data_IF_745822531285
#
_entry.id   IF_745822531285
#
_cell.length_a   1.000
_cell.length_b   1.000
_cell.length_c   1.000
_cell.angle_alpha   90.00
_cell.angle_beta   90.00
_cell.angle_gamma   90.00
#
_symmetry.space_group_name_H-M   'P 1'
#
loop_
_entity.id
_entity.type
_entity.pdbx_description
1 polymer ?
#
# COMPACT_ATOMS: atom_id res chain seq x y z
N UNK A 1 12.26 13.13 -7.40
CA UNK A 1 13.04 14.33 -7.16
C UNK A 1 11.73 15.09 -7.03
N UNK A 2 10.31 15.07 -7.49
CA UNK A 2 9.35 15.88 -7.05
C UNK A 2 8.83 15.74 -5.18
N UNK A 3 8.91 14.02 -5.26
CA UNK A 3 8.36 14.30 -3.50
C UNK A 3 9.89 14.58 -2.74
N UNK A 4 10.37 14.52 -2.60
CA UNK A 4 11.80 14.80 -2.19
C UNK A 4 11.80 16.58 -2.21
N UNK A 5 10.86 17.22 -3.39
CA UNK A 5 11.40 18.86 -3.18
C UNK A 5 10.24 19.15 -2.49
N UNK A 6 9.17 18.39 -2.87
CA UNK A 6 7.76 18.94 -1.89
C UNK A 6 7.78 18.59 -0.27
N UNK A 7 8.48 17.51 0.26
CA UNK A 7 8.86 17.44 1.32
C UNK A 7 9.96 18.98 1.90
N UNK A 8 11.29 19.00 1.25
CA UNK A 8 12.06 20.20 1.51
C UNK A 8 11.20 21.61 1.67
N UNK A 9 9.88 21.79 0.70
CA UNK A 9 9.23 22.39 0.72
C UNK A 9 7.65 22.59 2.27
N UNK A 10 7.80 21.26 2.56
CA UNK A 10 6.53 21.57 3.85
C UNK A 10 7.30 22.44 5.12
N UNK A 11 6.20 22.64 5.60
CA UNK A 11 6.26 23.38 7.23
C UNK A 11 5.98 22.71 8.33
N UNK A 12 4.95 21.69 7.81
CA UNK A 12 4.16 20.77 9.22
C UNK A 12 5.23 19.81 9.58
N UNK A 13 4.42 20.10 11.01
CA UNK A 13 5.44 18.82 11.98
C UNK A 13 4.77 17.53 11.97
N UNK A 14 4.55 17.19 10.64
CA UNK A 14 4.58 15.78 9.73
C UNK A 14 4.23 16.05 8.57
N UNK A 15 4.83 15.08 7.75
CA UNK A 15 4.43 15.16 6.30
C UNK A 15 3.58 14.11 5.90
N UNK A 16 2.82 14.52 4.95
CA UNK A 16 1.83 13.13 4.66
C UNK A 16 2.42 13.16 2.88
N UNK A 17 2.48 11.65 2.53
CA UNK A 17 2.46 12.09 0.90
C UNK A 17 1.23 11.01 0.13
N UNK A 18 1.36 11.64 -0.40
CA UNK A 18 -0.28 10.67 -1.28
C UNK A 18 -0.67 10.85 -2.55
N UNK A 19 -1.09 10.58 -3.42
CA UNK A 19 -1.41 10.62 -4.84
C UNK A 19 -2.93 11.87 -5.22
N UNK A 20 -2.25 12.89 -6.08
CA UNK A 20 -3.16 13.62 -6.21
C UNK A 20 -4.65 13.21 -6.69
N UNK A 21 -4.14 11.69 -7.52
CA UNK A 21 -6.03 11.21 -8.06
C UNK A 21 -7.00 10.28 -7.62
N UNK A 22 -7.22 11.03 -6.14
CA UNK A 22 -7.64 10.25 -5.18
C UNK A 22 -8.09 8.77 -5.11
N UNK A 23 -7.24 7.90 -5.75
CA UNK A 23 -7.14 6.59 -5.50
C UNK A 23 -6.77 6.15 -3.92
N UNK A 24 -6.45 7.07 -3.46
CA UNK A 24 -6.26 6.80 -1.72
C UNK A 24 -7.17 8.29 -1.06
N UNK A 25 -8.23 7.28 -0.12
CA UNK A 25 -9.51 7.92 0.40
C UNK A 25 -8.55 8.95 1.13
N UNK A 26 -9.22 10.32 1.12
CA UNK A 26 -8.26 11.41 2.23
C UNK A 26 -8.62 10.78 3.65
N UNK A 27 -10.05 10.37 3.52
CA UNK A 27 -9.90 10.17 5.06
C UNK A 27 -8.91 9.36 6.32
N UNK A 28 -8.35 8.63 5.53
CA UNK A 28 -7.05 7.57 5.65
C UNK A 28 -5.78 8.86 6.50
N UNK A 29 -5.79 9.71 6.33
CA UNK A 29 -5.22 11.03 6.32
C UNK A 29 -5.49 11.07 8.02
N UNK A 30 -6.28 11.05 8.66
CA UNK A 30 -6.69 11.31 9.93
C UNK A 30 -6.36 9.96 10.85
N UNK A 31 -6.58 9.02 10.03
CA UNK A 31 -5.99 7.62 10.90
C UNK A 31 -3.88 7.59 10.63
N UNK A 32 -3.54 7.93 9.93
CA UNK A 32 -1.64 8.40 9.80
C UNK A 32 -1.80 9.07 10.95
N UNK A 33 -2.36 10.74 11.19
CA UNK A 33 -1.89 11.58 12.08
C UNK A 33 -2.30 11.29 13.13
N UNK A 34 -3.30 10.13 13.98
CA UNK A 34 -4.01 9.50 14.99
C UNK A 34 -2.41 9.05 15.92
N UNK A 35 -1.83 8.12 14.61
CA UNK A 35 -0.93 6.84 15.11
C UNK A 35 0.10 8.18 14.72
N UNK A 36 0.49 8.94 14.42
CA UNK A 36 1.95 9.53 14.76
C UNK A 36 1.36 10.41 16.07
N UNK A 37 0.35 10.66 16.55
CA UNK A 37 0.64 11.42 17.47
C UNK A 37 0.50 10.52 18.68
N UNK A 38 0.32 8.72 18.25
CA UNK A 38 1.13 8.29 19.93
C UNK A 38 2.16 7.96 20.38
N UNK A 39 3.40 8.56 18.58
CA UNK A 39 4.40 8.70 19.23
C UNK A 39 5.51 7.90 18.36
N UNK A 40 4.55 7.08 17.14
CA UNK A 40 5.17 6.87 16.12
C UNK A 40 5.77 7.68 15.05
N UNK A 41 7.37 7.41 14.50
CA UNK A 41 7.96 8.43 13.59
C UNK A 41 7.20 8.25 11.92
N UNK A 42 7.00 7.22 11.94
CA UNK A 42 7.00 6.71 10.29
C UNK A 42 5.57 5.40 10.57
N UNK A 43 4.48 6.50 9.91
CA UNK A 43 3.31 5.35 9.56
C UNK A 43 2.72 5.57 7.97
N UNK A 44 2.46 4.10 7.98
CA UNK A 44 1.89 3.48 6.72
C UNK A 44 0.46 3.17 6.50
N UNK A 45 0.63 3.88 5.70
CA UNK A 45 -1.85 3.02 5.18
C UNK A 45 -0.89 1.65 4.20
N UNK A 46 -1.63 0.86 4.87
CA UNK A 46 -1.79 -0.24 3.88
C UNK A 46 -3.34 -0.74 3.53
N UNK A 47 -3.44 -0.84 2.56
CA UNK A 47 -4.55 -1.62 1.93
C UNK A 47 -4.85 -3.20 2.23
N UNK A 48 -6.15 -2.83 3.71
CA UNK A 48 -6.18 -4.24 4.15
C UNK A 48 -7.27 -5.23 3.28
N UNK A 49 -7.72 -5.28 1.98
CA UNK A 49 -8.63 -5.71 1.24
C UNK A 49 -8.25 -5.22 0.07
N UNK A 50 -7.76 -6.07 -1.14
CA UNK A 50 -8.16 -5.90 -2.42
C UNK A 50 -9.24 -7.06 -2.52
N UNK A 51 -9.93 -5.46 -2.66
CA UNK A 51 -12.04 -5.69 -3.59
C UNK A 51 -11.43 -6.60 -4.81
N UNK A 52 -11.36 -7.61 -5.05
CA UNK A 52 -11.11 -8.39 -6.58
C UNK A 52 -9.99 -9.56 -5.87
N UNK A 53 -9.49 -9.87 -4.85
CA UNK A 53 -9.23 -11.29 -3.98
C UNK A 53 -10.66 -12.15 -3.94
N UNK A 54 -11.38 -12.54 -4.75
CA UNK A 54 -11.98 -13.44 -4.23
C UNK A 54 -11.47 -14.49 -4.18
N UNK A 55 -11.41 -15.15 -3.18
CA UNK A 55 -11.32 -16.79 -2.92
C UNK A 55 -11.35 -17.80 -4.40
N UNK A 56 -11.81 -17.23 -5.30
CA UNK A 56 -11.57 -17.81 -6.55
C UNK A 56 -10.04 -17.67 -7.41
N UNK A 57 -10.04 -16.17 -7.31
CA UNK A 57 -8.43 -15.86 -8.02
C UNK A 57 -7.13 -16.12 -6.92
N UNK A 58 -7.46 -16.68 -5.87
CA UNK A 58 -6.47 -16.59 -4.73
C UNK A 58 -5.98 -18.65 -5.32
N UNK A 59 -7.20 -19.07 -5.47
CA UNK A 59 -7.58 -20.70 -6.03
C UNK A 59 -6.96 -20.77 -6.96
N UNK A 60 -7.43 -20.40 -8.45
CA UNK A 60 -6.86 -20.39 -9.58
C UNK A 60 -5.54 -20.10 -9.81
N UNK A 61 -4.76 -18.89 -9.15
CA UNK A 61 -3.72 -18.46 -9.06
C UNK A 61 -3.01 -19.96 -8.83
N UNK A 62 -2.86 -20.12 -7.65
CA UNK A 62 -2.32 -21.22 -6.69
C UNK A 62 -2.63 -22.60 -7.49
N UNK A 63 -3.80 -23.01 -8.64
CA UNK A 63 -3.68 -23.98 -9.53
C UNK A 63 -2.52 -23.71 -10.55
N UNK A 64 -2.46 -22.60 -10.85
CA UNK A 64 -2.16 -22.36 -11.58
C UNK A 64 -0.52 -22.17 -11.85
N UNK A 65 0.10 -21.79 -10.91
CA UNK A 65 1.40 -21.77 -10.50
C UNK A 65 1.87 -23.31 -10.03
N UNK A 66 0.81 -24.27 -8.86
CA UNK A 66 1.08 -25.65 -9.11
C UNK A 66 1.49 -26.06 -10.48
N UNK A 67 0.72 -26.22 -11.42
CA UNK A 67 0.72 -26.61 -12.61
C UNK A 67 1.87 -26.21 -13.46
N UNK A 68 2.22 -24.79 -13.37
CA UNK A 68 3.52 -24.53 -14.17
C UNK A 68 4.75 -25.22 -13.32
N UNK A 69 5.21 -25.60 -12.31
CA UNK A 69 5.53 -25.90 -11.70
C UNK A 69 6.02 -27.20 -11.86
N UNK A 70 4.59 -28.19 -12.33
CA UNK A 70 4.45 -29.55 -12.73
C UNK A 70 5.22 -29.65 -13.95
N UNK A 71 5.26 -28.78 -14.63
CA UNK A 71 5.94 -28.71 -16.69
C UNK A 71 6.67 -28.42 -16.48
N UNK A 72 7.06 -27.23 -15.51
CA UNK A 72 8.66 -26.44 -15.89
C UNK A 72 9.12 -27.01 -14.83
N UNK A 73 10.09 -28.31 -15.58
CA UNK A 73 11.37 -29.01 -14.79
C UNK A 73 12.42 -27.60 -14.22
N UNK A 74 11.74 -26.98 -12.97
CA UNK A 74 12.95 -26.15 -12.67
C UNK A 74 13.76 -26.69 -11.56
N UNK A 75 14.56 -27.42 -11.68
CA UNK A 75 15.25 -28.31 -10.76
C UNK A 75 16.21 -26.72 -10.00
#
# INVERSE_FOLDING_TARGET
VAITAGMDAAAGDAVIVMDADLQDPPEVVLDLVAKWKEGFEIVYARRVKREGESWFKRMTASLFYRLLEKMTSVD
#
